data_IF_188309106034
#
_entry.id   IF_188309106034
#
_cell.length_a   1.000
_cell.length_b   1.000
_cell.length_c   1.000
_cell.angle_alpha   90.00
_cell.angle_beta   90.00
_cell.angle_gamma   90.00
#
_symmetry.space_group_name_H-M   'P 1'
#
loop_
_entity.id
_entity.type
_entity.pdbx_description
1 polymer ?
#
# COMPACT_ATOMS: atom_id res chain seq x y z
N UNK A 1 8.76 2.50 20.93
CA UNK A 1 7.88 1.41 19.33
C UNK A 1 7.83 1.77 18.54
N UNK A 2 8.09 0.89 17.52
CA UNK A 2 7.98 2.39 16.24
C UNK A 2 6.98 2.53 15.31
N UNK A 3 6.59 2.88 14.29
CA UNK A 3 5.26 3.16 14.10
C UNK A 3 4.90 2.08 12.74
N UNK A 4 3.96 2.73 12.00
CA UNK A 4 4.07 1.28 11.29
C UNK A 4 3.00 2.41 9.89
N UNK A 5 3.31 1.23 8.47
CA UNK A 5 2.39 1.82 7.83
C UNK A 5 0.76 0.79 7.27
N UNK A 6 0.33 1.66 6.52
CA UNK A 6 -0.93 1.01 5.75
C UNK A 6 -0.82 1.35 4.72
N UNK A 7 -0.53 0.35 3.54
CA UNK A 7 -0.53 1.06 2.36
C UNK A 7 -1.06 0.18 0.92
N UNK A 8 -0.86 0.56 0.19
CA UNK A 8 -2.31 -0.21 -1.30
C UNK A 8 -1.25 0.07 -2.32
N UNK A 9 -1.00 -1.64 -3.05
CA UNK A 9 -0.05 -1.81 -4.26
C UNK A 9 -1.47 -1.94 -5.38
N UNK A 10 -0.85 -1.63 -6.69
CA UNK A 10 -1.27 -2.05 -7.42
C UNK A 10 -0.91 -2.37 -8.45
N UNK A 11 -0.95 -2.64 -9.79
CA UNK A 11 -0.54 -2.74 -11.37
C UNK A 11 -0.42 -1.63 -12.24
N UNK A 12 -1.75 -1.07 -12.30
CA UNK A 12 -1.85 0.05 -13.19
C UNK A 12 -3.42 0.79 -11.96
N UNK A 13 -3.68 2.31 -13.12
CA UNK A 13 -4.62 2.95 -12.46
C UNK A 13 -5.65 2.03 -12.96
N UNK A 14 -6.80 2.23 -11.65
CA UNK A 14 -7.91 1.07 -11.77
C UNK A 14 -7.64 -0.27 -11.81
N UNK A 15 -6.30 -0.75 -11.44
CA UNK A 15 -6.17 -1.92 -11.31
C UNK A 15 -6.52 -2.80 -10.38
N UNK A 16 -5.70 -3.61 -10.39
CA UNK A 16 -5.80 -4.87 -9.22
C UNK A 16 -5.36 -4.18 -7.86
N UNK A 17 -6.07 -4.37 -6.62
CA UNK A 17 -5.52 -3.38 -5.33
C UNK A 17 -4.92 -4.95 -4.26
N UNK A 18 -4.06 -3.77 -3.81
CA UNK A 18 -3.25 -5.01 -2.18
C UNK A 18 -3.53 -4.09 -0.72
N UNK A 19 -4.02 -4.51 0.07
CA UNK A 19 -3.86 -3.75 1.23
C UNK A 19 -2.95 -4.34 1.73
N UNK A 20 -1.59 -3.88 2.66
CA UNK A 20 -0.57 -4.81 3.37
C UNK A 20 -0.59 -3.53 4.56
N UNK A 21 0.64 -4.05 5.46
CA UNK A 21 0.74 -2.88 6.64
C UNK A 21 2.73 -3.46 6.93
N UNK A 22 2.99 -2.32 6.92
CA UNK A 22 3.96 -2.55 7.79
C UNK A 22 5.05 -1.73 8.41
N UNK A 23 6.36 -2.41 8.81
CA UNK A 23 6.81 -1.21 10.12
C UNK A 23 7.77 -0.33 9.82
N UNK A 24 8.34 -0.56 7.76
CA UNK A 24 9.43 0.19 7.14
C UNK A 24 8.96 -0.05 5.94
N UNK A 25 8.34 0.93 5.20
CA UNK A 25 7.73 1.54 3.66
C UNK A 25 8.76 1.38 2.75
N UNK A 26 10.04 1.82 3.47
CA UNK A 26 10.31 1.99 1.93
C UNK A 26 11.33 0.76 1.28
N UNK A 27 11.31 -0.19 2.57
CA UNK A 27 12.35 -1.50 2.61
C UNK A 27 10.94 -2.38 1.27
N UNK A 28 9.64 -2.37 1.78
CA UNK A 28 8.34 -3.20 1.99
C UNK A 28 8.10 -2.94 0.06
N UNK A 29 8.04 -1.22 -0.07
CA UNK A 29 7.58 -1.02 -1.66
C UNK A 29 8.87 -1.36 -2.37
N UNK A 30 10.25 -1.41 -1.84
CA UNK A 30 11.28 -2.24 -2.89
C UNK A 30 11.06 -3.39 -3.21
N UNK A 31 10.87 -3.97 -2.21
CA UNK A 31 10.88 -5.64 -2.01
C UNK A 31 9.27 -5.67 -3.28
N UNK A 32 8.31 -5.31 -3.14
CA UNK A 32 7.27 -5.20 -3.55
C UNK A 32 7.68 -5.20 -5.53
N UNK A 33 8.46 -4.30 -5.54
CA UNK A 33 9.19 -3.83 -6.99
C UNK A 33 9.88 -4.63 -7.22
N UNK A 34 10.74 -5.41 -6.38
CA UNK A 34 11.39 -6.10 -7.31
C UNK A 34 11.15 -7.71 -7.44
N UNK A 35 9.79 -7.99 -6.78
CA UNK A 35 9.03 -9.07 -6.93
C UNK A 35 9.44 -9.89 -5.65
N UNK A 36 9.92 -9.82 -4.89
CA UNK A 36 9.94 -10.50 -3.93
C UNK A 36 9.14 -10.58 -2.69
N UNK A 37 8.28 -9.99 -2.99
CA UNK A 37 7.06 -10.33 -1.64
C UNK A 37 6.29 -11.50 -2.50
N UNK A 38 6.25 -12.78 -2.38
CA UNK A 38 5.91 -13.76 -2.50
C UNK A 38 4.06 -13.97 -2.19
N UNK A 39 3.41 -14.46 -3.45
CA UNK A 39 1.86 -14.88 -3.39
C UNK A 39 1.18 -13.90 -4.21
N UNK A 40 0.23 -12.85 -3.45
CA UNK A 40 -0.51 -12.52 -4.66
C UNK A 40 -0.22 -10.90 -5.06
N UNK A 41 0.89 -10.54 -4.53
CA UNK A 41 1.23 -9.24 -5.51
C UNK A 41 2.55 -9.60 -6.42
N UNK A 42 3.17 -11.00 -5.95
CA UNK A 42 4.02 -11.27 -6.60
C UNK A 42 3.14 -11.63 -7.97
N UNK A 43 2.13 -12.55 -7.89
CA UNK A 43 1.73 -13.54 -9.10
C UNK A 43 1.33 -12.43 -10.16
N UNK A 44 0.57 -11.15 -9.67
CA UNK A 44 -0.55 -10.52 -10.46
C UNK A 44 0.67 -9.03 -10.40
N UNK A 45 1.91 -8.96 -10.63
CA UNK A 45 2.84 -7.96 -10.26
C UNK A 45 2.65 -6.61 -9.65
N UNK A 46 2.35 -6.38 -9.02
CA UNK A 46 1.22 -5.32 -8.32
C UNK A 46 2.75 -4.32 -7.36
N UNK A 47 3.17 -3.77 -8.55
CA UNK A 47 4.64 -2.82 -8.02
C UNK A 47 4.47 -1.46 -8.04
N UNK A 48 3.21 -1.26 -8.32
CA UNK A 48 3.10 0.28 -7.85
C UNK A 48 2.32 0.54 -6.66
N UNK A 49 2.90 1.49 -6.31
CA UNK A 49 2.81 2.56 -4.78
C UNK A 49 1.65 3.37 -4.71
N UNK A 50 0.38 2.91 -4.45
CA UNK A 50 -0.53 4.31 -4.95
C UNK A 50 -0.92 4.86 -3.24
N UNK A 51 -0.92 4.04 -2.22
CA UNK A 51 -1.78 4.57 -1.01
C UNK A 51 -0.88 4.71 0.37
N UNK A 52 -0.80 5.38 0.79
CA UNK A 52 0.10 5.31 2.11
C UNK A 52 -0.48 5.93 3.76
N UNK A 53 -0.59 5.44 4.50
CA UNK A 53 -1.15 6.35 5.57
C UNK A 53 -0.15 5.83 6.93
N UNK A 54 0.73 6.60 7.57
CA UNK A 54 1.23 6.49 8.63
C UNK A 54 0.96 6.26 9.88
N UNK A 55 1.01 5.46 10.95
CA UNK A 55 0.51 5.42 12.33
C UNK A 55 2.04 5.47 13.18
N UNK A 56 1.57 6.38 14.24
CA UNK A 56 2.79 6.07 15.70
C UNK A 56 2.93 4.81 16.27
N UNK A 57 1.67 4.25 16.31
CA UNK A 57 1.58 2.57 16.91
C UNK A 57 1.50 1.80 15.72
N UNK A 58 2.41 0.90 15.32
CA UNK A 58 2.55 -0.11 14.65
C UNK A 58 0.90 -1.02 14.69
N UNK A 59 0.42 -1.05 16.35
CA UNK A 59 -0.95 -1.92 16.32
C UNK A 59 -1.76 -1.23 15.42
N UNK A 60 -1.82 -0.04 15.67
CA UNK A 60 -3.14 1.00 14.94
C UNK A 60 -3.12 0.89 13.44
N UNK A 61 -1.26 0.59 12.83
CA UNK A 61 -1.54 0.47 11.42
C UNK A 61 -1.94 -1.31 10.97
N UNK A 62 -1.79 -2.10 12.10
CA UNK A 62 -1.89 -3.59 11.86
C UNK A 62 -3.53 -3.24 11.95
N UNK A 63 -4.32 -2.57 12.63
CA UNK A 63 -5.70 -2.72 13.27
C UNK A 63 -6.69 -2.15 11.82
N UNK A 64 -5.88 -0.57 11.18
CA UNK A 64 -6.38 -0.05 10.18
C UNK A 64 -6.29 -1.08 9.25
N UNK A 65 -5.08 -1.95 8.70
CA UNK A 65 -5.32 -3.04 7.45
C UNK A 65 -6.11 -3.84 7.59
N UNK A 66 -6.86 -4.53 8.99
CA UNK A 66 -7.48 -5.40 8.71
C UNK A 66 -8.84 -4.56 8.40
N UNK A 67 -9.46 -3.42 9.09
CA UNK A 67 -10.43 -2.87 8.51
C UNK A 67 -10.65 -2.73 6.98
N UNK A 68 -9.48 -2.30 6.51
CA UNK A 68 -9.56 -1.67 5.18
C UNK A 68 -9.59 -2.76 4.16
N UNK A 69 -9.28 -4.29 4.46
CA UNK A 69 -9.40 -5.37 3.73
C UNK A 69 -10.75 -5.55 3.73
N UNK A 70 -11.68 -5.19 4.72
CA UNK A 70 -13.30 -5.55 4.53
C UNK A 70 -14.21 -4.30 3.82
N UNK A 71 -13.02 -3.58 3.23
CA UNK A 71 -14.07 -2.51 3.04
C UNK A 71 -13.96 -2.42 1.07
N UNK A 72 -14.83 -2.48 1.10
CA UNK A 72 -15.46 -2.36 -0.93
C UNK A 72 -14.33 -2.09 -1.43
N UNK A 73 -14.17 -2.70 -2.79
CA UNK A 73 -13.30 -1.86 -3.67
C UNK A 73 -13.43 -0.36 -4.10
N UNK A 74 -14.52 -0.05 -4.08
CA UNK A 74 -14.96 1.54 -4.14
C UNK A 74 -14.28 2.85 -3.01
N UNK A 75 -14.73 2.11 -1.64
CA UNK A 75 -14.13 2.86 -0.71
C UNK A 75 -13.01 3.12 -0.96
N UNK A 76 -11.78 2.03 -1.51
CA UNK A 76 -10.52 1.59 -1.33
C UNK A 76 -10.04 2.36 -2.46
N UNK A 77 -10.70 2.76 -3.73
CA UNK A 77 -10.91 3.76 -4.73
C UNK A 77 -10.83 4.87 -4.17
N UNK A 78 -11.86 5.32 -3.38
CA UNK A 78 -12.13 6.52 -2.79
C UNK A 78 -10.91 7.19 -2.32
N UNK A 79 -10.25 6.37 -1.43
CA UNK A 79 -9.51 6.41 -0.47
C UNK A 79 -8.28 7.17 -1.16
N UNK A 80 -7.62 6.21 -2.51
CA UNK A 80 -6.78 6.18 -3.49
C UNK A 80 -6.63 8.01 -4.04
N UNK A 81 -8.11 8.03 -4.57
CA UNK A 81 -8.57 9.28 -5.49
C UNK A 81 -8.37 10.18 -4.23
N UNK A 82 -8.52 10.50 -2.88
CA UNK A 82 -8.47 11.65 -2.17
C UNK A 82 -6.77 12.14 -2.18
N UNK A 83 -5.70 10.92 -1.94
CA UNK A 83 -4.70 10.99 -1.62
C UNK A 83 -3.71 11.28 -3.20
N UNK A 84 -3.88 10.97 -3.48
CA UNK A 84 -2.99 10.31 -5.09
C UNK A 84 -4.35 10.34 -6.20
N UNK A 85 -4.65 11.54 -7.06
CA UNK A 85 -5.68 11.77 -7.67
C UNK A 85 -5.38 10.62 -9.08
N UNK A 86 -4.26 11.01 -9.69
CA UNK A 86 -3.43 10.23 -10.84
C UNK A 86 -2.69 8.66 -10.67
N UNK A 87 -3.05 8.00 -9.52
CA UNK A 87 -2.67 6.73 -8.98
C UNK A 87 -1.23 6.86 -9.47
N UNK A 88 -0.10 8.16 -9.25
CA UNK A 88 1.00 8.30 -9.45
C UNK A 88 1.69 7.11 -8.26
N UNK A 89 2.97 6.42 -9.01
CA UNK A 89 3.62 5.19 -8.34
C UNK A 89 4.25 6.38 -7.18
N UNK A 90 4.35 6.36 -5.85
CA UNK A 90 4.87 6.88 -4.71
C UNK A 90 5.70 6.72 -4.32
N UNK A 91 6.27 5.48 -4.87
CA UNK A 91 7.71 5.13 -4.51
C UNK A 91 8.83 5.96 -4.35
N UNK A 92 9.07 6.72 -5.87
CA UNK A 92 9.87 8.01 -6.37
C UNK A 92 9.55 8.66 -4.67
N UNK A 93 8.73 9.23 -4.14
CA UNK A 93 8.49 9.98 -3.33
C UNK A 93 9.47 10.04 -1.73
N UNK A 94 9.55 8.25 -1.17
CA UNK A 94 10.18 7.85 -0.38
C UNK A 94 11.60 7.87 0.21
N UNK A 95 12.08 8.34 -1.16
CA UNK A 95 13.94 8.28 -1.00
C UNK A 95 14.12 10.21 -0.77
N UNK A 96 13.15 11.26 -0.98
CA UNK A 96 13.62 12.59 -0.84
C UNK A 96 13.93 13.32 0.41
#
# INVERSE_FOLDING_TARGET
MSGGWVYIMTNRPNGILYTGVTSDLARRAWEHREGLVKGFTQRYGLKRLVYTEFFEDVRDAIQREKNMKHYSRAWKVGLILEANRDWRDLYEDLNK
#
